data_IF_005354940806
#
_entry.id   IF_005354940806
#
_cell.length_a   1.000
_cell.length_b   1.000
_cell.length_c   1.000
_cell.angle_alpha   90.00
_cell.angle_beta   90.00
_cell.angle_gamma   90.00
#
_symmetry.space_group_name_H-M   'P 1'
#
loop_
_entity.id
_entity.type
_entity.pdbx_description
1 polymer ?
#
# COMPACT_ATOMS: atom_id res chain seq x y z
N UNK A 1 25.28 -8.00 3.30
CA UNK A 1 24.59 -6.36 3.45
C UNK A 1 25.72 -5.66 3.71
N UNK A 2 25.32 -4.44 2.94
CA UNK A 2 26.42 -3.13 3.62
C UNK A 2 25.87 -2.46 4.84
N UNK A 3 26.61 -2.45 5.91
CA UNK A 3 26.32 -1.45 7.12
C UNK A 3 26.13 -0.10 6.47
N UNK A 4 24.76 0.61 7.30
CA UNK A 4 24.30 1.82 6.65
C UNK A 4 23.34 1.68 5.43
N UNK A 5 23.00 0.60 4.51
CA UNK A 5 22.49 0.64 4.03
C UNK A 5 21.15 -0.84 3.88
N UNK A 6 20.26 -0.17 3.32
CA UNK A 6 18.74 -1.38 3.09
C UNK A 6 19.57 -2.72 2.19
N UNK A 7 18.93 -4.28 2.80
CA UNK A 7 19.12 -4.96 1.34
C UNK A 7 18.73 -5.04 0.38
N UNK A 8 19.44 -5.21 -0.90
CA UNK A 8 18.74 -5.30 -2.04
C UNK A 8 19.41 -6.71 -2.32
N UNK A 9 18.37 -7.23 -3.14
CA UNK A 9 17.77 -8.33 -3.94
C UNK A 9 18.41 -8.46 -5.43
N UNK A 10 19.27 -8.97 -5.80
CA UNK A 10 19.05 -9.19 -7.48
C UNK A 10 18.38 -10.68 -7.59
N UNK A 11 17.48 -10.52 -8.64
CA UNK A 11 16.78 -11.97 -9.31
C UNK A 11 17.15 -11.67 -10.93
N UNK A 12 17.81 -12.64 -11.18
CA UNK A 12 18.12 -13.21 -12.50
C UNK A 12 18.49 -14.28 -12.78
N UNK A 13 17.61 -14.78 -13.69
CA UNK A 13 17.11 -16.38 -14.26
C UNK A 13 18.49 -16.50 -15.44
N UNK A 14 18.99 -17.28 -14.95
CA UNK A 14 20.08 -17.84 -15.45
C UNK A 14 19.39 -18.94 -16.67
N UNK A 15 19.25 -18.79 -17.86
CA UNK A 15 18.34 -19.59 -18.46
C UNK A 15 18.92 -20.53 -19.85
N UNK A 16 20.32 -21.18 -19.22
CA UNK A 16 21.04 -22.15 -19.99
C UNK A 16 21.89 -22.87 -19.73
N UNK A 17 22.64 -23.40 -19.82
CA UNK A 17 24.18 -24.02 -19.89
C UNK A 17 24.76 -24.24 -20.81
N UNK A 18 25.38 -23.71 -21.34
CA UNK A 18 25.92 -23.91 -22.72
C UNK A 18 27.45 -23.77 -22.14
N UNK A 19 28.55 -24.93 -22.81
CA UNK A 19 29.64 -25.13 -22.47
C UNK A 19 29.77 -25.45 -21.15
N UNK A 20 28.82 -25.58 -20.15
CA UNK A 20 29.62 -25.65 -18.62
C UNK A 20 28.79 -24.70 -18.16
N UNK A 21 29.01 -23.39 -18.91
CA UNK A 21 28.51 -22.21 -18.17
C UNK A 21 27.20 -21.61 -18.35
N UNK A 22 26.91 -21.23 -16.59
CA UNK A 22 25.86 -19.96 -16.98
C UNK A 22 25.53 -18.85 -17.79
N UNK A 23 24.41 -19.02 -18.67
CA UNK A 23 24.72 -17.73 -19.63
C UNK A 23 23.37 -16.59 -19.42
N UNK A 24 23.62 -15.10 -19.59
CA UNK A 24 24.93 -14.63 -20.11
C UNK A 24 25.94 -14.77 -18.53
N UNK A 25 27.02 -14.94 -19.31
CA UNK A 25 28.67 -15.00 -18.56
C UNK A 25 29.31 -13.74 -18.88
N UNK A 26 29.45 -13.17 -17.63
CA UNK A 26 30.60 -11.19 -17.79
C UNK A 26 29.53 -10.73 -17.86
N UNK A 27 28.34 -10.80 -17.38
CA UNK A 27 26.98 -9.54 -17.57
C UNK A 27 27.59 -8.79 -16.45
N UNK A 28 28.15 -7.18 -16.47
CA UNK A 28 27.91 -6.58 -14.86
C UNK A 28 26.34 -6.06 -14.50
N UNK A 29 25.78 -6.49 -13.66
CA UNK A 29 24.98 -6.02 -13.10
C UNK A 29 24.67 -4.69 -11.76
N UNK A 30 24.53 -3.70 -12.14
CA UNK A 30 24.57 -2.43 -11.15
C UNK A 30 23.08 -2.83 -10.14
N UNK A 31 23.37 -2.81 -9.08
CA UNK A 31 22.29 -2.99 -8.00
C UNK A 31 22.61 -1.61 -7.43
N UNK A 32 21.41 -0.86 -6.98
CA UNK A 32 21.41 0.21 -5.73
C UNK A 32 20.93 -0.15 -4.82
N UNK A 33 21.82 0.65 -3.96
CA UNK A 33 21.44 -0.19 -2.33
C UNK A 33 20.92 1.54 -2.03
N UNK A 34 20.21 1.58 -1.26
CA UNK A 34 19.53 2.89 -0.81
C UNK A 34 20.15 3.05 0.69
N UNK A 35 20.96 3.91 0.98
CA UNK A 35 21.34 3.91 2.43
C UNK A 35 20.14 4.42 3.33
N UNK A 36 20.55 3.90 4.41
CA UNK A 36 19.41 4.25 6.18
C UNK A 36 19.93 5.11 6.26
N UNK A 37 18.80 6.40 6.50
CA UNK A 37 18.81 7.52 6.66
C UNK A 37 18.28 8.61 8.39
N UNK A 38 17.16 8.16 7.76
CA UNK A 38 16.32 8.39 9.19
C UNK A 38 15.21 7.51 9.45
N UNK A 39 15.08 6.08 9.54
CA UNK A 39 13.80 5.33 9.78
C UNK A 39 13.57 5.88 11.01
N UNK A 40 12.12 5.91 10.90
CA UNK A 40 11.16 6.56 11.89
C UNK A 40 9.82 5.17 12.10
N UNK A 41 9.18 5.18 13.83
CA UNK A 41 8.20 4.04 14.23
C UNK A 41 7.11 4.50 13.33
N UNK A 42 6.20 3.12 12.82
CA UNK A 42 5.03 3.72 12.18
C UNK A 42 4.17 2.61 12.31
N UNK A 43 3.02 2.51 12.35
CA UNK A 43 1.94 1.40 11.99
C UNK A 43 1.96 0.75 10.87
N UNK A 44 2.15 -0.42 10.73
CA UNK A 44 2.84 -1.36 9.24
C UNK A 44 1.41 -2.58 9.58
N UNK A 45 1.10 -2.84 9.06
CA UNK A 45 0.02 -4.05 8.87
C UNK A 45 0.22 -4.77 7.31
N UNK A 46 0.07 -5.47 7.06
CA UNK A 46 -0.13 -6.73 5.80
C UNK A 46 -1.52 -7.84 5.88
N UNK A 47 -3.03 -7.27 5.82
CA UNK A 47 -3.78 -7.82 5.83
C UNK A 47 -4.76 -7.29 5.11
N UNK A 48 -5.55 -8.69 5.17
CA UNK A 48 -7.20 -8.55 4.32
C UNK A 48 -7.93 -8.11 5.34
N UNK A 49 -8.61 -7.30 5.20
CA UNK A 49 -10.09 -6.88 6.14
C UNK A 49 -11.56 -7.52 5.39
N UNK A 50 -11.90 -7.98 6.42
CA UNK A 50 -13.22 -8.32 5.49
C UNK A 50 -14.24 -7.06 5.38
N UNK A 51 -14.79 -6.71 4.63
CA UNK A 51 -16.06 -5.44 4.65
C UNK A 51 -17.32 -5.85 5.04
N UNK A 52 -17.54 -5.13 6.36
CA UNK A 52 -18.52 -5.28 6.60
C UNK A 52 -19.99 -5.25 6.39
N UNK A 53 -20.22 -3.98 5.79
CA UNK A 53 -21.22 -4.09 5.09
C UNK A 53 -21.05 -3.59 3.48
N UNK A 54 -22.22 -3.80 2.48
CA UNK A 54 -21.59 -3.73 1.05
C UNK A 54 -22.55 -2.43 0.41
N UNK A 55 -22.30 -1.75 -0.33
CA UNK A 55 -23.31 -0.44 -0.92
C UNK A 55 -23.06 0.49 0.44
N UNK A 56 -22.22 0.42 1.35
CA UNK A 56 -22.43 1.58 2.24
C UNK A 56 -21.12 2.16 2.87
N UNK A 57 -21.28 3.11 2.97
CA UNK A 57 -19.72 3.60 3.64
C UNK A 57 -19.51 3.40 4.76
N UNK A 58 -17.86 3.00 4.89
CA UNK A 58 -17.74 2.35 6.42
C UNK A 58 -16.38 2.98 6.96
N UNK A 59 -16.28 3.56 7.80
CA UNK A 59 -14.72 4.06 7.97
C UNK A 59 -14.11 3.28 8.62
N UNK A 60 -12.49 3.74 7.71
CA UNK A 60 -11.52 2.74 8.24
C UNK A 60 -10.25 3.62 8.75
N UNK A 61 -9.85 3.00 10.61
CA UNK A 61 -8.98 3.87 11.18
C UNK A 61 -7.54 2.68 11.12
N UNK A 62 -6.81 3.38 10.34
CA UNK A 62 -5.21 2.82 10.36
C UNK A 62 -4.24 2.43 11.43
N UNK A 63 -4.38 3.62 12.86
CA UNK A 63 -3.93 3.66 13.97
C UNK A 63 -4.57 2.12 14.85
N UNK A 64 -6.01 1.65 14.93
CA UNK A 64 -6.37 0.72 14.95
C UNK A 64 -6.09 -0.73 14.10
N UNK A 65 -6.16 -0.58 12.84
CA UNK A 65 -6.61 -1.13 11.95
C UNK A 65 -7.50 -2.11 12.09
N UNK A 66 -8.70 -1.18 11.85
CA UNK A 66 -10.07 -1.84 12.10
C UNK A 66 -10.99 -1.19 11.74
N UNK A 67 -12.28 -1.31 11.59
CA UNK A 67 -13.31 -0.30 11.04
C UNK A 67 -13.75 0.26 12.25
N UNK A 68 -14.31 1.10 11.63
CA UNK A 68 -14.99 2.59 12.35
C UNK A 68 -16.36 1.78 13.20
N UNK A 69 -16.17 2.27 14.26
CA UNK A 69 -17.97 1.87 14.84
C UNK A 69 -18.96 2.35 14.03
N UNK A 70 -20.49 1.58 13.78
CA UNK A 70 -20.43 0.65 14.69
C UNK A 70 -19.77 -1.23 13.91
N UNK A 71 -19.16 -0.79 13.07
CA UNK A 71 -18.61 -2.00 12.90
C UNK A 71 -17.24 -2.76 13.43
N UNK A 72 -16.46 -1.90 13.87
CA UNK A 72 -15.41 -2.47 14.77
C UNK A 72 -15.39 -1.42 15.44
N UNK A 73 -13.76 -1.37 16.31
CA UNK A 73 -13.45 -0.48 17.25
C UNK A 73 -12.66 0.56 17.22
N UNK A 74 -12.42 0.55 15.56
CA UNK A 74 -11.87 2.58 15.14
C UNK A 74 -12.99 3.32 15.60
N UNK A 75 -12.18 4.21 15.71
CA UNK A 75 -12.41 5.70 15.95
C UNK A 75 -12.87 6.90 15.30
N UNK A 76 -11.43 6.50 14.26
CA UNK A 76 -11.35 7.75 13.60
C UNK A 76 -11.10 6.84 12.10
N UNK A 77 -11.93 7.89 11.16
CA UNK A 77 -12.21 7.01 10.07
C UNK A 77 -11.05 8.23 9.19
N UNK A 78 -9.94 7.32 8.75
CA UNK A 78 -8.64 8.00 8.17
C UNK A 78 -9.20 7.00 6.46
N UNK A 79 -9.81 6.58 6.30
CA UNK A 79 -10.11 6.15 5.07
C UNK A 79 -11.95 6.00 5.02
N UNK A 80 -12.56 6.25 3.93
CA UNK A 80 -13.85 5.49 4.23
C UNK A 80 -13.22 4.87 2.19
N UNK A 81 -14.30 3.43 2.95
CA UNK A 81 -14.67 2.71 2.11
C UNK A 81 -15.75 2.53 1.65
N UNK A 82 -16.31 2.23 0.49
CA UNK A 82 -17.52 1.35 -0.46
C UNK A 82 -17.17 0.27 -1.31
N UNK A 83 -17.99 -0.68 -0.91
CA UNK A 83 -17.68 -1.91 -1.70
C UNK A 83 -18.88 -1.77 -2.27
N UNK A 84 -19.53 -1.74 -3.63
CA UNK A 84 -20.73 -1.86 -4.35
C UNK A 84 -20.30 -3.36 -5.19
N UNK A 85 -21.15 -4.15 -4.94
CA UNK A 85 -20.91 -5.30 -5.82
C UNK A 85 -22.12 -6.13 -6.07
N UNK A 86 -22.09 -6.43 -7.17
CA UNK A 86 -23.04 -7.65 -7.70
C UNK A 86 -22.03 -9.21 -7.75
N UNK A 87 -22.71 -10.17 -7.61
CA UNK A 87 -21.95 -11.63 -6.96
C UNK A 87 -22.61 -12.71 -7.46
N UNK A 88 -23.22 -13.48 -8.28
CA UNK A 88 -23.09 -14.35 -8.52
C UNK A 88 -22.61 -15.85 -8.15
N UNK A 89 -21.53 -15.60 -9.05
CA UNK A 89 -20.16 -16.57 -8.64
C UNK A 89 -18.95 -16.14 -9.58
N UNK A 90 -17.78 -16.97 -8.91
CA UNK A 90 -16.30 -16.73 -9.28
C UNK A 90 -16.51 -16.36 -10.82
N UNK A 91 -17.25 -16.87 -11.41
CA UNK A 91 -17.17 -16.75 -13.20
C UNK A 91 -18.29 -15.34 -13.80
N UNK A 92 -18.98 -15.00 -12.75
CA UNK A 92 -19.90 -14.04 -12.47
C UNK A 92 -20.02 -13.14 -12.16
N UNK A 93 -19.49 -11.77 -11.64
CA UNK A 93 -19.42 -10.76 -10.22
C UNK A 93 -18.78 -9.44 -11.60
N UNK A 94 -19.44 -8.42 -9.98
CA UNK A 94 -18.98 -7.25 -10.74
C UNK A 94 -18.99 -6.27 -9.79
N UNK A 95 -17.62 -5.67 -8.94
CA UNK A 95 -17.70 -5.14 -8.05
C UNK A 95 -16.71 -3.45 -8.54
N UNK A 96 -17.07 -2.53 -7.63
CA UNK A 96 -16.46 -1.48 -7.90
C UNK A 96 -15.93 -0.85 -6.33
N UNK A 97 -14.93 -0.80 -6.02
CA UNK A 97 -14.75 -0.33 -4.65
C UNK A 97 -13.96 1.38 -5.05
N UNK A 98 -14.62 2.04 -3.80
CA UNK A 98 -14.59 3.33 -3.78
C UNK A 98 -13.76 3.65 -2.30
N UNK A 99 -12.66 4.59 -3.14
CA UNK A 99 -11.95 5.54 -1.26
C UNK A 99 -12.24 6.83 -1.50
N UNK A 100 -11.95 7.05 -0.55
CA UNK A 100 -12.68 8.82 -0.43
C UNK A 100 -11.83 9.05 0.86
N UNK A 101 -11.70 10.07 0.90
CA UNK A 101 -11.02 10.76 2.14
C UNK A 101 -12.14 12.12 2.93
N UNK A 102 -12.00 12.36 3.83
CA UNK A 102 -13.05 13.08 4.91
C UNK A 102 -12.34 14.80 4.59
N UNK A 103 -11.04 14.79 5.04
CA UNK A 103 -10.38 16.11 4.96
C UNK A 103 -9.80 16.77 4.04
N UNK A 104 -10.10 17.97 4.10
CA UNK A 104 -9.79 18.42 1.97
C UNK A 104 -8.35 18.53 1.79
N UNK A 105 -7.71 18.41 2.54
CA UNK A 105 -6.41 18.25 2.23
C UNK A 105 -5.94 16.41 2.07
N UNK A 106 -6.59 15.27 2.49
CA UNK A 106 -6.58 14.17 2.89
C UNK A 106 -6.39 13.62 1.29
N UNK A 107 -5.75 12.59 1.21
CA UNK A 107 -6.41 12.02 -0.41
C UNK A 107 -5.20 10.70 -0.41
N UNK A 108 -5.12 10.24 -1.87
CA UNK A 108 -4.03 9.29 -2.34
C UNK A 108 -3.59 9.39 -3.44
N UNK A 109 -2.31 8.96 -3.58
CA UNK A 109 -1.58 9.07 -5.28
C UNK A 109 -0.86 7.77 -5.35
N UNK A 110 -1.10 7.16 -6.84
CA UNK A 110 -0.36 6.14 -7.22
C UNK A 110 1.13 6.67 -7.65
N UNK A 111 1.78 5.88 -7.51
CA UNK A 111 3.16 5.72 -7.45
C UNK A 111 3.58 3.84 -8.39
N UNK A 112 3.89 4.48 -9.59
CA UNK A 112 4.11 2.82 -10.15
C UNK A 112 5.57 2.11 -10.14
N UNK A 113 5.56 1.08 -10.07
CA UNK A 113 6.76 0.16 -10.47
C UNK A 113 6.81 0.41 -11.81
N UNK A 114 7.82 0.94 -12.12
CA UNK A 114 8.33 1.01 -13.44
C UNK A 114 8.80 -0.13 -14.10
N UNK A 115 9.10 -1.09 -13.47
CA UNK A 115 9.86 -2.17 -14.30
C UNK A 115 11.14 -1.84 -14.84
N UNK A 116 11.86 -1.27 -14.44
CA UNK A 116 12.57 -0.53 -14.93
C UNK A 116 14.00 0.15 -14.46
N UNK A 117 13.45 0.66 -13.25
CA UNK A 117 14.45 1.21 -12.59
C UNK A 117 14.31 0.56 -11.26
N UNK A 118 14.95 0.25 -10.17
CA UNK A 118 15.26 -0.65 -8.66
C UNK A 118 14.04 -1.08 -7.99
N UNK A 119 12.87 -1.22 -8.87
CA UNK A 119 11.74 -1.81 -8.04
C UNK A 119 11.73 -3.51 -8.16
N UNK A 120 11.95 -3.86 -9.11
CA UNK A 120 12.10 -5.51 -8.71
C UNK A 120 13.18 -6.38 -8.71
N UNK A 121 14.66 -5.32 -9.13
CA UNK A 121 15.86 -5.75 -8.61
C UNK A 121 16.41 -4.61 -8.10
N UNK A 122 17.04 -4.73 -6.58
CA UNK A 122 17.73 -4.05 -5.91
C UNK A 122 16.57 -3.51 -4.63
N UNK A 123 16.93 -2.47 -3.53
CA UNK A 123 16.66 -2.31 -2.75
C UNK A 123 15.18 -2.92 -1.85
N UNK A 124 15.16 -3.36 -0.88
CA UNK A 124 13.97 -3.20 -0.64
C UNK A 124 13.22 -2.33 -0.07
N UNK A 125 14.04 -1.13 0.29
CA UNK A 125 13.55 0.16 0.17
C UNK A 125 13.20 0.47 -0.85
N UNK A 126 11.76 1.01 -1.43
CA UNK A 126 11.44 1.53 -2.69
C UNK A 126 10.60 2.28 -2.89
N UNK A 127 9.78 3.11 -1.78
CA UNK A 127 9.08 3.62 -2.45
C UNK A 127 10.05 5.27 -1.56
N UNK A 128 9.69 6.33 -1.79
CA UNK A 128 10.33 7.88 -1.56
C UNK A 128 10.57 7.64 -0.56
N UNK A 129 11.49 8.27 0.20
CA UNK A 129 11.30 8.93 1.73
C UNK A 129 10.78 9.55 2.11
N UNK A 130 10.47 10.55 1.36
CA UNK A 130 9.84 11.73 2.00
C UNK A 130 8.43 12.09 0.85
N UNK A 131 7.02 12.04 1.30
CA UNK A 131 5.96 12.25 1.36
C UNK A 131 5.83 13.65 0.22
N UNK A 132 5.01 13.79 -0.93
CA UNK A 132 4.89 15.00 -1.36
C UNK A 132 4.34 15.50 -1.15
N UNK A 133 4.41 16.69 -1.27
CA UNK A 133 3.40 18.24 -0.74
C UNK A 133 1.63 18.10 -0.98
N UNK A 134 1.71 18.07 -2.67
CA UNK A 134 0.59 18.26 -3.63
C UNK A 134 0.20 16.98 -4.01
N UNK A 135 -1.06 17.20 -4.79
CA UNK A 135 -1.26 15.79 -5.95
C UNK A 135 -2.20 14.82 -5.43
N UNK A 136 -2.79 14.69 -4.03
CA UNK A 136 -3.09 13.87 -3.60
C UNK A 136 -5.19 13.89 -4.31
N UNK A 137 -4.97 13.07 -4.42
CA UNK A 137 -6.54 12.94 -4.91
C UNK A 137 -7.58 12.71 -3.76
N UNK A 138 -8.43 12.91 -3.54
CA UNK A 138 -9.81 13.13 -2.66
C UNK A 138 -10.77 11.42 -2.83
N UNK A 139 -10.50 10.74 -3.86
CA UNK A 139 -11.33 9.55 -4.28
C UNK A 139 -10.05 8.72 -5.54
N UNK A 140 -10.92 7.13 -4.83
CA UNK A 140 -10.33 6.79 -6.15
C UNK A 140 -11.19 5.59 -6.11
N UNK A 141 -11.19 5.08 -7.47
CA UNK A 141 -12.08 3.91 -7.79
C UNK A 141 -11.69 3.20 -8.30
N UNK A 142 -11.31 1.57 -7.95
CA UNK A 142 -11.53 0.44 -8.28
C UNK A 142 -11.96 -0.45 -9.09
N UNK A 143 -12.33 -0.60 -10.13
CA UNK A 143 -13.43 -1.99 -10.74
C UNK A 143 -12.30 -3.42 -11.02
N UNK A 144 -13.66 -4.16 -10.58
CA UNK A 144 -13.01 -5.93 -11.05
C UNK A 144 -14.76 -6.57 -11.75
N UNK A 145 -14.08 -6.72 -12.75
CA UNK A 145 -16.00 -7.87 -13.23
C UNK A 145 -15.41 -9.12 -14.06
N UNK A 146 -16.33 -9.69 -13.89
CA UNK A 146 -16.14 -10.72 -15.32
C UNK A 146 -17.69 -11.13 -15.53
N UNK A 147 -18.24 -11.86 -16.40
CA UNK A 147 -19.03 -12.35 -16.97
C UNK A 147 -18.55 -13.02 -18.46
N UNK A 148 -19.90 -13.43 -18.96
CA UNK A 148 -20.13 -13.71 -20.71
C UNK A 148 -19.30 -12.96 -21.39
N UNK A 149 -19.19 -11.28 -21.36
CA UNK A 149 -18.44 -9.99 -21.79
C UNK A 149 -17.09 -10.14 -21.59
N UNK A 150 -16.24 -11.16 -20.60
CA UNK A 150 -15.13 -11.30 -20.51
C UNK A 150 -14.85 -10.86 -18.99
N UNK A 151 -13.52 -10.49 -18.81
CA UNK A 151 -12.79 -9.81 -17.75
C UNK A 151 -12.58 -8.41 -17.91
N UNK A 152 -12.66 -7.58 -16.62
CA UNK A 152 -11.61 -6.49 -16.66
C UNK A 152 -11.60 -6.32 -15.08
N UNK A 153 -10.18 -5.59 -15.11
CA UNK A 153 -9.91 -5.28 -13.92
C UNK A 153 -8.69 -4.29 -13.52
N UNK A 154 -9.42 -3.27 -12.78
CA UNK A 154 -8.55 -1.85 -12.33
C UNK A 154 -7.36 -1.80 -11.35
N UNK A 155 -7.23 -3.51 -11.54
CA UNK A 155 -6.22 -3.69 -10.12
C UNK A 155 -4.68 -4.37 -11.35
N UNK A 156 -3.44 -3.40 -10.97
CA UNK A 156 -2.37 -3.91 -11.71
C UNK A 156 -1.26 -3.85 -10.80
N UNK A 157 -0.41 -4.79 -10.91
CA UNK A 157 0.60 -5.71 -10.05
C UNK A 157 1.69 -4.52 -9.83
N UNK A 158 1.82 -3.69 -10.73
CA UNK A 158 2.94 -2.44 -10.13
C UNK A 158 2.64 -1.15 -9.60
N UNK A 159 1.19 -1.01 -9.24
CA UNK A 159 0.71 -0.14 -8.62
C UNK A 159 1.05 0.19 -6.65
N UNK A 160 1.64 0.63 -6.68
CA UNK A 160 1.80 1.44 -4.82
C UNK A 160 1.24 2.59 -4.63
N UNK A 161 0.95 3.03 -3.31
CA UNK A 161 0.37 4.44 -2.95
C UNK A 161 0.86 5.63 -2.45
N UNK A 162 1.04 6.28 -2.03
CA UNK A 162 1.48 7.55 -1.20
C UNK A 162 0.07 8.15 -0.60
N UNK A 163 -0.34 8.32 0.88
CA UNK A 163 -1.57 8.32 1.41
C UNK A 163 -1.22 9.72 2.36
N UNK A 164 -2.06 10.47 2.69
CA UNK A 164 -2.34 11.92 3.80
C UNK A 164 -3.51 11.63 4.09
N UNK A 165 -3.68 11.61 5.50
CA UNK A 165 -5.02 11.84 6.35
C UNK A 165 -4.32 12.30 7.65
N UNK A 166 -5.74 12.94 8.40
CA UNK A 166 -6.05 13.54 9.58
C UNK A 166 -4.96 14.67 9.34
N UNK A 167 -5.15 15.02 7.42
CA UNK A 167 -4.38 16.55 7.92
C UNK A 167 -5.57 17.75 8.65
N UNK A 168 -4.77 18.56 9.22
CA UNK A 168 -5.10 19.86 10.37
C UNK A 168 -4.89 21.08 9.06
N UNK A 169 -5.61 22.05 8.92
CA UNK A 169 -6.04 23.08 8.82
C UNK A 169 -5.69 24.30 9.67
N UNK A 170 -4.40 25.73 9.83
CA UNK A 170 -4.83 26.87 10.19
C UNK A 170 -6.02 27.95 9.89
N UNK A 171 -6.03 28.76 10.31
CA UNK A 171 -6.87 29.96 10.42
C UNK A 171 -7.11 30.86 9.26
N UNK A 172 -6.40 30.02 8.38
CA UNK A 172 -6.37 31.02 6.57
C UNK A 172 -6.95 29.55 6.14
N UNK A 173 -7.06 28.32 5.87
CA UNK A 173 -7.42 27.56 5.43
C UNK A 173 -6.72 26.72 5.15
N UNK A 174 -5.31 26.91 5.33
CA UNK A 174 -3.64 26.01 4.69
C UNK A 174 -3.32 24.84 5.41
N UNK A 175 -2.98 23.86 4.66
CA UNK A 175 -2.61 22.93 5.73
C UNK A 175 -1.56 22.96 6.74
N UNK A 176 -1.90 22.67 7.41
CA UNK A 176 -0.59 23.13 9.03
C UNK A 176 -0.32 21.89 9.39
N UNK A 177 -0.32 20.13 9.36
CA UNK A 177 0.62 19.19 9.70
C UNK A 177 -0.92 18.50 9.22
N UNK A 178 -0.12 17.27 8.90
CA UNK A 178 -1.22 16.00 8.62
C UNK A 178 -0.10 14.36 8.76
N UNK A 179 -0.56 13.78 8.77
CA UNK A 179 -0.23 12.21 8.93
C UNK A 179 0.20 11.84 7.26
N UNK A 180 1.24 11.43 7.13
CA UNK A 180 1.56 10.67 5.53
C UNK A 180 1.89 8.81 5.90
N UNK A 181 1.70 8.18 4.68
CA UNK A 181 1.88 6.92 4.72
C UNK A 181 2.20 6.26 3.31
N UNK A 182 1.73 5.19 2.93
CA UNK A 182 2.39 4.11 1.89
C UNK A 182 1.41 3.35 1.96
N UNK A 183 0.69 2.52 0.66
CA UNK A 183 0.79 1.49 0.76
C UNK A 183 1.30 0.86 -0.32
N UNK A 184 2.14 -0.59 0.03
CA UNK A 184 2.75 -1.02 -0.39
C UNK A 184 2.10 -2.10 -1.32
N UNK A 185 2.53 -2.11 -2.86
CA UNK A 185 2.01 -3.10 -3.44
C UNK A 185 0.23 -2.43 -3.77
N UNK A 186 -0.09 -3.33 -4.51
CA UNK A 186 -2.02 -3.10 -5.34
C UNK A 186 -2.65 -3.34 -3.86
N UNK A 187 -3.87 -2.07 -3.75
CA UNK A 187 -4.77 -1.91 -2.81
C UNK A 187 -6.13 -2.43 -3.19
N UNK A 188 -6.25 -4.11 -3.03
CA UNK A 188 -7.04 -4.84 -3.88
C UNK A 188 -7.97 -4.85 -3.01
N UNK A 189 -9.43 -5.38 -3.78
CA UNK A 189 -10.58 -6.06 -3.42
C UNK A 189 -11.22 -7.20 -3.53
N UNK A 190 -11.65 -7.77 -2.84
CA UNK A 190 -12.23 -9.05 -3.31
C UNK A 190 -13.74 -9.15 -3.41
N UNK A 191 -14.03 -10.29 -4.23
CA UNK A 191 -15.56 -10.44 -4.56
C UNK A 191 -16.13 -11.78 -3.65
N UNK A 192 -17.22 -11.72 -2.92
CA UNK A 192 -18.40 -12.96 -2.27
C UNK A 192 -18.64 -12.43 -1.24
N UNK A 193 -18.99 -13.56 -0.50
CA UNK A 193 -18.80 -13.89 0.93
C UNK A 193 -18.02 -13.05 2.04
N UNK A 194 -17.13 -13.48 1.52
CA UNK A 194 -15.45 -13.15 2.05
C UNK A 194 -15.47 -11.85 1.82
N UNK A 195 -15.92 -11.28 0.91
CA UNK A 195 -15.54 -9.70 0.25
C UNK A 195 -15.08 -8.85 1.24
N UNK A 196 -13.28 -8.28 1.02
CA UNK A 196 -12.47 -7.83 1.96
C UNK A 196 -11.17 -7.25 0.46
N UNK A 197 -11.12 -5.78 1.64
CA UNK A 197 -9.76 -5.05 0.87
C UNK A 197 -8.78 -5.36 1.96
N UNK A 198 -7.59 -5.95 1.15
CA UNK A 198 -6.34 -6.35 1.20
C UNK A 198 -5.46 -4.82 0.81
N UNK A 199 -4.81 -4.64 1.96
CA UNK A 199 -3.86 -4.05 2.22
C UNK A 199 -2.56 -3.78 2.92
N UNK A 200 -1.11 -3.74 2.68
CA UNK A 200 0.38 -3.65 2.94
C UNK A 200 0.41 -2.32 3.24
N UNK A 201 0.08 -1.57 3.88
CA UNK A 201 -0.28 -0.11 5.13
C UNK A 201 1.44 0.04 5.73
N UNK A 202 1.44 1.25 5.69
CA UNK A 202 2.39 2.07 6.47
C UNK A 202 2.26 3.38 7.17
N UNK A 203 1.83 3.53 8.33
CA UNK A 203 1.32 4.94 8.71
C UNK A 203 2.52 5.36 9.80
N UNK A 204 3.12 6.88 9.00
CA UNK A 204 3.45 7.63 10.35
C UNK A 204 2.25 8.40 10.80
N UNK A 205 2.95 8.65 12.05
CA UNK A 205 2.03 9.08 13.30
C UNK A 205 2.56 10.37 13.74
N UNK A 206 4.22 10.96 13.57
CA UNK A 206 4.59 12.05 14.10
C UNK A 206 4.38 13.46 13.38
N UNK A 207 3.63 13.29 12.38
CA UNK A 207 3.02 14.35 11.55
C UNK A 207 4.05 15.11 10.27
N UNK A 208 5.23 14.14 10.43
CA UNK A 208 6.11 14.75 9.25
C UNK A 208 5.99 13.26 7.95
N UNK A 209 6.63 14.44 7.08
CA UNK A 209 6.38 13.30 5.40
C UNK A 209 7.36 12.30 5.40
N UNK A 210 8.18 12.34 6.72
CA UNK A 210 8.73 10.62 6.14
C UNK A 210 7.90 9.54 5.93
N UNK A 211 8.52 8.65 5.09
CA UNK A 211 8.04 7.48 5.03
C UNK A 211 9.32 6.02 4.76
N UNK A 212 10.17 6.50 5.64
CA UNK A 212 10.93 5.62 6.15
C UNK A 212 10.86 4.71 6.94
N UNK A 213 10.45 3.38 7.66
CA UNK A 213 9.99 2.77 8.32
C UNK A 213 11.43 2.33 9.14
N UNK A 214 11.34 2.40 10.36
CA UNK A 214 12.41 1.38 11.25
C UNK A 214 11.24 0.07 11.43
N UNK A 215 12.10 -1.04 10.71
CA UNK A 215 11.41 -2.39 10.99
C UNK A 215 11.71 -2.81 12.13
N UNK A 216 12.48 -2.65 13.27
CA UNK A 216 12.11 -3.14 14.90
C UNK A 216 11.12 -2.16 15.49
N UNK A 217 10.61 -0.89 15.10
CA UNK A 217 9.53 0.27 15.39
C UNK A 217 7.95 0.05 14.93
N UNK A 218 7.37 -1.27 14.70
CA UNK A 218 6.18 -1.23 14.92
C UNK A 218 5.55 -0.75 15.48
N UNK A 219 4.42 -0.39 15.59
CA UNK A 219 3.57 0.41 16.21
C UNK A 219 2.52 -0.62 16.80
N UNK A 220 2.31 -1.55 16.21
CA UNK A 220 1.47 -2.59 16.80
C UNK A 220 2.15 -3.96 17.51
N UNK A 221 1.63 -3.50 18.73
CA UNK A 221 2.70 -4.55 19.72
C UNK A 221 2.32 -6.05 19.66
N UNK A 222 1.07 -6.20 18.83
CA UNK A 222 0.31 -7.86 19.15
C UNK A 222 0.11 -8.10 17.09
N UNK A 223 0.97 -8.83 16.86
CA UNK A 223 0.50 -8.88 15.49
C UNK A 223 0.67 -10.47 15.62
N UNK A 224 -0.17 -11.09 14.38
CA UNK A 224 0.24 -12.80 14.38
C UNK A 224 1.36 -13.04 13.44
N UNK A 225 2.58 -14.12 13.43
CA UNK A 225 3.62 -14.17 13.05
C UNK A 225 3.81 -13.69 11.87
N UNK A 226 2.28 -14.11 10.68
CA UNK A 226 2.05 -13.71 9.33
C UNK A 226 1.70 -12.06 9.21
N UNK A 227 1.63 -11.48 9.79
CA UNK A 227 1.18 -10.06 9.73
C UNK A 227 2.54 -9.26 10.62
N UNK A 228 3.18 -9.94 11.01
CA UNK A 228 4.64 -9.05 11.09
C UNK A 228 5.50 -8.59 9.82
N UNK A 229 5.26 -7.39 9.93
CA UNK A 229 6.06 -6.75 8.57
C UNK A 229 7.56 -6.67 9.29
N UNK A 230 8.69 -7.36 8.66
CA UNK A 230 10.04 -7.30 9.13
C UNK A 230 10.71 -6.22 8.08
N UNK A 231 9.74 -5.77 7.03
CA UNK A 231 10.62 -5.40 5.74
C UNK A 231 10.05 -3.87 5.71
N UNK A 232 11.05 -2.57 5.67
CA UNK A 232 10.29 -1.47 5.12
C UNK A 232 9.54 -1.08 4.23
#
# INVERSE_FOLDING_TARGET
MKEGFYNSTFHHDFYVTRFGMWQPWGKELAVVMRPIVNPVPMYVRNHSFKVPVKGEEVGFDLEKADWVIPYGLGTKADFIFKLDQRYDNGDNYDATMTLTFVNPFDGIQVVKDDGGGDFNVGSWFRLPRTAPDTGYLPKMQKRISRGSYGRHSDIEDDNNYLFRVRSEVDEYGKLERAMYGKIRGELRHFVGDGGGIKMHYYLNPDYTPNLEFDPKRNLFIILSGSENVTHP
#
